data_IF_207830389009
#
_entry.id   IF_207830389009
#
_cell.length_a   1.000
_cell.length_b   1.000
_cell.length_c   1.000
_cell.angle_alpha   90.00
_cell.angle_beta   90.00
_cell.angle_gamma   90.00
#
_symmetry.space_group_name_H-M   'P 1'
#
loop_
_entity.id
_entity.type
_entity.pdbx_description
1 polymer ?
2 non-polymer ?
3 non-polymer ?
4 non-polymer ?
5 non-polymer ?
6 non-polymer ?
7 water ?
#
# COMPACT_ATOMS: atom_id res chain seq x y z
N UNK A 1 -21.94 3.55 8.87
CA UNK A 1 -22.36 3.58 7.46
C UNK A 1 -21.73 4.73 6.68
N UNK A 2 -20.52 5.13 7.07
CA UNK A 2 -19.90 6.37 6.64
C UNK A 2 -18.47 6.07 6.15
N UNK A 3 -18.07 6.73 5.07
CA UNK A 3 -16.73 6.60 4.51
C UNK A 3 -15.92 7.85 4.83
N UNK A 4 -14.75 7.67 5.43
CA UNK A 4 -13.83 8.77 5.66
C UNK A 4 -12.93 9.01 4.45
N UNK A 5 -12.49 10.25 4.28
CA UNK A 5 -11.51 10.57 3.24
C UNK A 5 -10.52 11.58 3.81
N UNK A 6 -9.22 11.33 3.63
CA UNK A 6 -8.22 12.30 4.03
C UNK A 6 -7.41 12.70 2.80
N UNK A 7 -7.22 14.01 2.64
CA UNK A 7 -6.38 14.60 1.60
C UNK A 7 -5.90 15.95 2.10
N UNK A 8 -4.61 16.23 1.89
CA UNK A 8 -4.09 17.53 2.26
C UNK A 8 -3.10 17.99 1.20
N UNK A 9 -3.39 19.14 0.59
CA UNK A 9 -2.57 19.67 -0.49
C UNK A 9 -1.11 19.87 -0.08
N UNK A 10 -0.82 19.96 1.22
CA UNK A 10 0.56 20.19 1.64
C UNK A 10 1.49 19.05 1.25
N UNK A 11 0.94 17.83 1.09
CA UNK A 11 1.79 16.72 0.65
C UNK A 11 2.23 16.87 -0.81
N UNK A 12 1.70 17.86 -1.55
CA UNK A 12 2.26 18.14 -2.87
C UNK A 12 3.64 18.79 -2.79
N UNK A 13 4.07 19.25 -1.60
CA UNK A 13 5.28 20.06 -1.60
C UNK A 13 6.55 19.22 -1.80
N UNK A 14 6.53 17.92 -1.50
CA UNK A 14 7.65 17.04 -1.80
C UNK A 14 7.85 16.94 -3.31
N UNK A 15 9.06 17.26 -3.78
CA UNK A 15 9.24 17.36 -5.22
C UNK A 15 10.67 16.99 -5.59
N UNK A 16 10.89 16.77 -6.88
CA UNK A 16 12.22 16.44 -7.41
C UNK A 16 12.78 17.69 -8.06
N UNK A 17 13.72 18.33 -7.36
CA UNK A 17 14.23 19.62 -7.85
C UNK A 17 15.15 19.48 -9.06
N UNK A 18 15.58 18.26 -9.38
CA UNK A 18 16.49 18.03 -10.51
C UNK A 18 15.78 17.48 -11.74
N UNK A 19 14.57 16.93 -11.57
CA UNK A 19 13.86 16.27 -12.67
C UNK A 19 12.38 16.47 -12.39
N UNK A 20 11.83 17.56 -12.90
CA UNK A 20 10.45 17.88 -12.60
C UNK A 20 9.47 16.92 -13.25
N UNK A 21 9.93 16.04 -14.14
CA UNK A 21 9.08 15.04 -14.76
C UNK A 21 9.21 13.66 -14.13
N UNK A 22 9.94 13.52 -13.03
CA UNK A 22 9.98 12.26 -12.32
C UNK A 22 8.55 11.78 -12.02
N UNK A 23 8.23 10.50 -12.26
CA UNK A 23 6.80 10.09 -12.24
C UNK A 23 6.12 10.17 -10.87
N UNK A 24 6.85 10.21 -9.75
CA UNK A 24 6.20 10.38 -8.44
C UNK A 24 5.94 11.88 -8.19
N UNK A 25 4.94 12.40 -8.95
CA UNK A 25 4.61 13.80 -9.14
C UNK A 25 3.71 14.32 -8.02
N UNK A 26 3.90 15.57 -7.60
CA UNK A 26 2.90 16.20 -6.73
C UNK A 26 1.46 16.03 -7.21
N UNK A 27 1.23 16.17 -8.52
CA UNK A 27 -0.13 16.15 -9.07
C UNK A 27 -0.81 14.81 -8.92
N UNK A 28 -0.05 13.75 -8.61
CA UNK A 28 -0.69 12.46 -8.36
C UNK A 28 -1.84 12.62 -7.39
N UNK A 29 -1.62 13.35 -6.29
CA UNK A 29 -2.68 13.34 -5.29
C UNK A 29 -3.73 14.39 -5.61
N UNK A 30 -3.34 15.49 -6.25
CA UNK A 30 -4.32 16.51 -6.53
C UNK A 30 -5.24 16.05 -7.66
N UNK A 31 -4.69 15.29 -8.63
CA UNK A 31 -5.54 14.72 -9.66
C UNK A 31 -6.49 13.69 -9.08
N UNK A 32 -6.06 12.90 -8.09
CA UNK A 32 -7.02 11.95 -7.54
C UNK A 32 -8.12 12.71 -6.82
N UNK A 33 -7.74 13.75 -6.07
CA UNK A 33 -8.73 14.47 -5.27
C UNK A 33 -9.76 15.15 -6.17
N UNK A 34 -9.28 15.80 -7.25
CA UNK A 34 -10.16 16.42 -8.23
C UNK A 34 -11.13 15.43 -8.82
N UNK A 35 -10.64 14.23 -9.16
CA UNK A 35 -11.54 13.26 -9.76
C UNK A 35 -12.66 12.90 -8.79
N UNK A 36 -12.33 12.82 -7.50
CA UNK A 36 -13.35 12.52 -6.50
C UNK A 36 -14.42 13.62 -6.47
N UNK A 37 -14.00 14.86 -6.69
CA UNK A 37 -14.99 15.94 -6.74
C UNK A 37 -15.83 15.83 -8.01
N UNK A 38 -15.17 15.56 -9.14
CA UNK A 38 -15.87 15.50 -10.41
C UNK A 38 -16.94 14.41 -10.40
N UNK A 39 -16.66 13.30 -9.73
CA UNK A 39 -17.59 12.19 -9.63
C UNK A 39 -18.55 12.32 -8.46
N UNK A 40 -18.52 13.45 -7.74
CA UNK A 40 -19.44 13.72 -6.63
C UNK A 40 -19.29 12.68 -5.51
N UNK A 41 -18.09 12.11 -5.39
CA UNK A 41 -17.76 11.22 -4.27
C UNK A 41 -17.32 11.98 -3.04
N UNK A 42 -16.62 13.10 -3.23
CA UNK A 42 -16.04 13.85 -2.13
C UNK A 42 -17.12 14.31 -1.15
N UNK A 43 -18.24 14.82 -1.68
CA UNK A 43 -19.28 15.34 -0.81
C UNK A 43 -20.00 14.22 -0.06
N UNK A 44 -19.84 12.97 -0.50
CA UNK A 44 -20.45 11.85 0.18
C UNK A 44 -19.57 11.30 1.30
N UNK A 45 -18.35 11.79 1.45
CA UNK A 45 -17.44 11.27 2.45
C UNK A 45 -17.37 12.20 3.65
N UNK A 46 -16.95 11.64 4.78
CA UNK A 46 -16.62 12.43 5.96
C UNK A 46 -15.15 12.81 5.89
N UNK A 47 -14.86 14.11 5.88
CA UNK A 47 -13.50 14.59 5.71
C UNK A 47 -12.72 14.40 7.01
N UNK A 48 -11.62 13.67 6.92
CA UNK A 48 -10.74 13.42 8.06
C UNK A 48 -9.51 14.30 7.92
N UNK A 49 -9.12 15.04 8.96
CA UNK A 49 -7.98 15.95 8.81
C UNK A 49 -6.66 15.21 8.79
N UNK A 50 -5.73 15.75 8.01
CA UNK A 50 -4.36 15.30 8.09
C UNK A 50 -3.74 15.79 9.39
N UNK A 51 -2.71 15.08 9.84
CA UNK A 51 -1.86 15.56 10.92
C UNK A 51 -0.46 15.02 10.69
N UNK A 52 0.51 15.59 11.40
CA UNK A 52 1.85 15.02 11.40
C UNK A 52 1.88 13.77 12.27
N UNK A 53 2.50 12.70 11.76
CA UNK A 53 3.02 11.68 12.64
C UNK A 53 4.06 12.31 13.57
N UNK A 54 4.12 11.80 14.79
CA UNK A 54 5.19 12.14 15.70
C UNK A 54 6.39 11.22 15.51
N UNK A 55 7.55 11.66 15.99
CA UNK A 55 8.72 10.81 15.89
C UNK A 55 8.56 9.55 16.72
N UNK A 56 7.86 9.65 17.85
CA UNK A 56 7.58 8.43 18.61
C UNK A 56 6.73 7.46 17.79
N UNK A 57 5.77 7.99 17.04
CA UNK A 57 4.96 7.11 16.19
C UNK A 57 5.82 6.47 15.10
N UNK A 58 6.74 7.22 14.51
CA UNK A 58 7.61 6.63 13.51
C UNK A 58 8.47 5.53 14.11
N UNK A 59 8.82 5.66 15.39
CA UNK A 59 9.61 4.62 16.03
C UNK A 59 8.85 3.31 16.24
N UNK A 60 7.54 3.27 15.98
CA UNK A 60 6.81 1.99 15.98
C UNK A 60 7.42 1.01 14.98
N UNK A 61 7.96 1.52 13.88
CA UNK A 61 8.58 0.67 12.86
C UNK A 61 10.00 1.05 12.49
N UNK A 62 10.44 2.29 12.73
CA UNK A 62 11.72 2.73 12.19
C UNK A 62 12.74 3.00 13.29
N UNK A 63 14.03 2.85 12.93
CA UNK A 63 15.13 3.13 13.86
C UNK A 63 15.24 4.64 14.12
N UNK A 64 15.78 4.97 15.29
CA UNK A 64 16.01 6.38 15.62
C UNK A 64 16.96 7.03 14.63
N UNK A 65 17.98 6.29 14.18
CA UNK A 65 18.93 6.83 13.22
C UNK A 65 18.25 7.17 11.89
N UNK A 66 17.43 6.26 11.37
CA UNK A 66 16.77 6.55 10.10
C UNK A 66 15.87 7.79 10.23
N UNK A 67 15.12 7.86 11.32
CA UNK A 67 14.24 9.01 11.52
C UNK A 67 15.06 10.29 11.56
N UNK A 68 16.16 10.29 12.32
CA UNK A 68 16.95 11.51 12.47
C UNK A 68 17.62 11.92 11.15
N UNK A 69 18.01 10.95 10.31
CA UNK A 69 18.61 11.30 9.02
C UNK A 69 17.58 11.95 8.10
N UNK A 70 16.42 11.31 7.94
CA UNK A 70 15.39 11.91 7.09
C UNK A 70 14.99 13.27 7.64
N UNK A 71 14.86 13.38 8.96
CA UNK A 71 14.52 14.67 9.55
C UNK A 71 15.59 15.71 9.25
N UNK A 72 16.87 15.31 9.26
CA UNK A 72 17.94 16.27 9.01
C UNK A 72 17.87 16.81 7.58
N UNK A 73 17.19 16.11 6.67
CA UNK A 73 17.10 16.67 5.32
C UNK A 73 16.30 17.97 5.21
N UNK A 74 15.48 18.37 6.20
CA UNK A 74 14.67 19.56 5.92
C UNK A 74 15.49 20.84 5.91
N UNK A 75 16.70 20.83 6.44
CA UNK A 75 17.55 22.03 6.41
C UNK A 75 18.74 21.91 5.45
N UNK A 76 18.73 20.93 4.54
CA UNK A 76 19.88 20.67 3.66
C UNK A 76 19.85 21.54 2.42
N UNK A 77 21.04 21.99 1.98
CA UNK A 77 21.18 22.62 0.69
C UNK A 77 21.12 21.57 -0.42
N UNK A 78 20.89 21.98 -1.66
CA UNK A 78 20.63 21.00 -2.73
C UNK A 78 21.68 19.90 -2.91
N UNK A 79 22.98 20.21 -2.89
CA UNK A 79 23.91 19.12 -3.14
C UNK A 79 23.93 18.11 -2.00
N UNK A 80 23.56 18.52 -0.78
CA UNK A 80 23.47 17.55 0.30
C UNK A 80 22.19 16.74 0.23
N UNK A 81 21.10 17.33 -0.26
CA UNK A 81 19.91 16.54 -0.59
C UNK A 81 20.23 15.53 -1.69
N UNK A 82 21.00 15.94 -2.70
CA UNK A 82 21.40 15.01 -3.75
C UNK A 82 22.21 13.86 -3.18
N UNK A 83 23.23 14.17 -2.36
CA UNK A 83 24.07 13.12 -1.77
C UNK A 83 23.25 12.16 -0.91
N UNK A 84 22.40 12.72 -0.06
CA UNK A 84 21.58 11.89 0.82
C UNK A 84 20.66 10.99 0.01
N UNK A 85 19.94 11.55 -0.97
CA UNK A 85 19.08 10.72 -1.79
C UNK A 85 19.84 9.59 -2.43
N UNK A 86 21.08 9.87 -2.88
CA UNK A 86 21.89 8.88 -3.56
C UNK A 86 22.34 7.77 -2.63
N UNK A 87 22.30 8.00 -1.32
CA UNK A 87 22.57 6.91 -0.38
C UNK A 87 21.50 5.82 -0.37
N UNK A 88 20.40 5.97 -1.09
CA UNK A 88 19.31 4.99 -1.13
C UNK A 88 19.06 4.51 -2.56
N UNK A 89 18.25 3.46 -2.68
CA UNK A 89 17.79 2.95 -3.97
C UNK A 89 16.56 3.76 -4.37
N UNK A 90 16.71 4.58 -5.42
CA UNK A 90 15.59 5.28 -6.06
C UNK A 90 14.85 6.21 -5.10
N UNK A 91 15.57 7.21 -4.59
CA UNK A 91 15.02 8.23 -3.69
C UNK A 91 15.44 9.60 -4.19
N UNK A 92 14.51 10.53 -4.21
CA UNK A 92 14.82 11.95 -4.33
C UNK A 92 14.26 12.67 -3.12
N UNK A 93 14.94 13.74 -2.70
CA UNK A 93 14.61 14.42 -1.45
C UNK A 93 14.62 15.92 -1.70
N UNK A 94 13.60 16.61 -1.18
CA UNK A 94 13.58 18.06 -1.07
C UNK A 94 13.43 18.44 0.39
N UNK A 95 13.56 19.74 0.68
CA UNK A 95 13.46 20.20 2.07
C UNK A 95 12.09 19.91 2.66
N UNK A 96 11.08 19.68 1.82
CA UNK A 96 9.72 19.41 2.27
C UNK A 96 9.38 17.94 2.42
N UNK A 97 10.31 17.04 2.04
CA UNK A 97 10.01 15.61 1.96
C UNK A 97 9.64 15.04 3.32
N UNK A 98 10.42 15.36 4.35
CA UNK A 98 10.18 14.79 5.67
C UNK A 98 8.80 15.15 6.18
N UNK A 99 8.42 16.43 6.08
CA UNK A 99 7.11 16.85 6.56
C UNK A 99 6.00 16.16 5.77
N UNK A 100 6.17 16.04 4.45
CA UNK A 100 5.15 15.35 3.66
C UNK A 100 5.00 13.89 4.09
N UNK A 101 6.12 13.21 4.34
CA UNK A 101 6.07 11.83 4.80
C UNK A 101 5.36 11.72 6.15
N UNK A 102 5.64 12.68 7.04
CA UNK A 102 4.92 12.72 8.32
C UNK A 102 3.44 12.90 8.10
N UNK A 103 3.06 13.76 7.14
CA UNK A 103 1.64 14.01 6.90
C UNK A 103 0.97 12.78 6.31
N UNK A 104 1.67 12.05 5.45
CA UNK A 104 1.10 10.83 4.90
C UNK A 104 0.80 9.84 6.01
N UNK A 105 1.77 9.65 6.91
CA UNK A 105 1.57 8.70 8.00
C UNK A 105 0.49 9.17 8.96
N UNK A 106 0.59 10.42 9.42
CA UNK A 106 -0.37 10.92 10.41
C UNK A 106 -1.79 10.94 9.87
N UNK A 107 -1.94 11.23 8.56
CA UNK A 107 -3.24 11.11 7.91
C UNK A 107 -3.81 9.70 8.02
N UNK A 108 -2.95 8.71 7.78
CA UNK A 108 -3.41 7.33 7.91
C UNK A 108 -3.73 6.97 9.36
N UNK A 109 -2.94 7.47 10.33
CA UNK A 109 -3.27 7.20 11.72
C UNK A 109 -4.63 7.78 12.07
N UNK A 110 -4.90 9.01 11.62
CA UNK A 110 -6.20 9.60 11.92
C UNK A 110 -7.32 8.82 11.26
N UNK A 111 -7.08 8.25 10.07
CA UNK A 111 -8.11 7.45 9.43
C UNK A 111 -8.35 6.13 10.17
N UNK A 112 -7.27 5.46 10.57
CA UNK A 112 -7.43 4.24 11.35
C UNK A 112 -8.13 4.53 12.67
N UNK A 113 -7.77 5.63 13.33
CA UNK A 113 -8.47 6.01 14.55
C UNK A 113 -9.96 6.22 14.28
N UNK A 114 -10.29 6.90 13.20
CA UNK A 114 -11.70 7.14 12.88
C UNK A 114 -12.45 5.83 12.71
N UNK A 115 -11.81 4.84 12.07
CA UNK A 115 -12.45 3.54 11.93
C UNK A 115 -12.59 2.85 13.28
N UNK A 116 -11.51 2.78 14.04
CA UNK A 116 -11.50 1.96 15.26
C UNK A 116 -12.33 2.59 16.38
N UNK A 117 -12.58 3.90 16.32
CA UNK A 117 -13.49 4.54 17.26
C UNK A 117 -14.93 4.56 16.76
N UNK A 118 -15.20 4.00 15.59
CA UNK A 118 -16.56 3.95 15.09
C UNK A 118 -17.08 5.25 14.50
N UNK A 119 -16.22 6.24 14.25
CA UNK A 119 -16.69 7.44 13.56
C UNK A 119 -17.03 7.15 12.11
N UNK A 120 -16.24 6.29 11.47
CA UNK A 120 -16.51 5.87 10.10
C UNK A 120 -16.39 4.36 10.03
N UNK A 121 -16.98 3.77 8.99
CA UNK A 121 -16.85 2.35 8.77
C UNK A 121 -15.56 2.03 8.01
N UNK A 122 -15.23 2.85 7.03
CA UNK A 122 -14.07 2.58 6.17
C UNK A 122 -13.52 3.94 5.73
N UNK A 123 -12.36 3.92 5.05
CA UNK A 123 -11.79 5.21 4.71
C UNK A 123 -10.80 5.07 3.57
N UNK A 124 -10.48 6.22 2.97
CA UNK A 124 -9.53 6.30 1.86
C UNK A 124 -8.54 7.43 2.17
N UNK A 125 -7.26 7.19 1.92
CA UNK A 125 -6.20 8.15 2.23
C UNK A 125 -5.43 8.47 0.95
N UNK A 126 -5.59 9.70 0.47
CA UNK A 126 -4.94 10.17 -0.75
C UNK A 126 -3.67 10.88 -0.30
N UNK A 127 -2.57 10.12 -0.23
CA UNK A 127 -1.35 10.59 0.41
C UNK A 127 -0.14 10.30 -0.47
N UNK A 128 0.90 11.11 -0.29
CA UNK A 128 2.24 10.89 -0.82
C UNK A 128 3.23 11.60 0.09
N UNK A 129 4.51 11.21 0.04
CA UNK A 129 5.12 10.11 -0.72
C UNK A 129 4.62 8.74 -0.25
N UNK A 130 4.80 7.70 -1.09
CA UNK A 130 4.35 6.36 -0.68
C UNK A 130 5.19 5.75 0.47
N UNK A 131 4.84 4.53 0.88
CA UNK A 131 5.45 3.95 2.06
C UNK A 131 6.01 2.53 1.98
N UNK A 132 5.45 1.66 1.12
CA UNK A 132 5.65 0.23 1.36
C UNK A 132 7.07 -0.28 1.05
N UNK A 133 7.93 0.48 0.34
CA UNK A 133 9.32 0.05 0.19
C UNK A 133 10.21 0.46 1.35
N UNK A 134 9.73 1.34 2.23
CA UNK A 134 10.59 1.85 3.29
C UNK A 134 10.82 0.74 4.32
N UNK A 135 12.08 0.53 4.70
CA UNK A 135 12.47 -0.46 5.71
C UNK A 135 12.59 0.21 7.07
N UNK A 136 12.82 -0.61 8.09
CA UNK A 136 13.06 -0.11 9.44
C UNK A 136 14.15 0.95 9.43
N UNK A 137 15.22 0.69 8.70
CA UNK A 137 16.44 1.45 8.82
C UNK A 137 16.80 2.24 7.57
N UNK A 138 15.94 2.24 6.54
CA UNK A 138 16.36 2.89 5.31
C UNK A 138 15.15 3.27 4.45
N UNK A 139 15.32 4.31 3.64
CA UNK A 139 14.36 4.73 2.62
C UNK A 139 14.62 3.98 1.32
N UNK A 140 13.60 3.88 0.48
CA UNK A 140 13.70 3.04 -0.71
C UNK A 140 12.53 3.30 -1.64
N UNK A 141 12.83 3.39 -2.94
CA UNK A 141 11.78 3.30 -3.93
C UNK A 141 10.70 4.33 -3.73
N UNK A 142 11.10 5.61 -3.62
CA UNK A 142 10.23 6.78 -3.44
C UNK A 142 9.61 6.86 -2.06
N UNK A 143 9.96 5.95 -1.14
CA UNK A 143 9.30 5.81 0.18
C UNK A 143 10.27 6.15 1.30
N UNK A 144 9.81 6.95 2.26
CA UNK A 144 10.64 7.35 3.39
C UNK A 144 10.33 6.59 4.67
N UNK A 145 9.06 6.56 5.06
CA UNK A 145 8.57 5.81 6.20
C UNK A 145 7.46 4.89 5.69
N UNK A 146 7.30 3.73 6.34
CA UNK A 146 6.32 2.75 5.86
C UNK A 146 4.97 3.05 6.50
N UNK A 147 4.22 3.91 5.81
CA UNK A 147 2.93 4.40 6.27
C UNK A 147 1.97 3.28 6.64
N UNK A 148 1.85 2.27 5.78
CA UNK A 148 0.91 1.19 6.06
C UNK A 148 1.38 0.36 7.25
N UNK A 149 2.67 0.03 7.31
CA UNK A 149 3.20 -0.73 8.45
C UNK A 149 3.00 0.05 9.74
N UNK A 150 3.28 1.35 9.69
CA UNK A 150 3.13 2.20 10.87
C UNK A 150 1.68 2.24 11.30
N UNK A 151 0.75 2.28 10.34
CA UNK A 151 -0.66 2.35 10.67
C UNK A 151 -1.13 1.06 11.32
N UNK A 152 -0.63 -0.09 10.86
CA UNK A 152 -0.95 -1.32 11.57
C UNK A 152 -0.51 -1.24 13.02
N UNK A 153 0.74 -0.77 13.26
CA UNK A 153 1.23 -0.71 14.63
C UNK A 153 0.49 0.34 15.46
N UNK A 154 0.18 1.49 14.86
CA UNK A 154 -0.64 2.50 15.51
C UNK A 154 -1.98 1.91 15.94
N UNK A 155 -2.62 1.16 15.04
CA UNK A 155 -3.91 0.52 15.35
C UNK A 155 -3.77 -0.41 16.54
N UNK A 156 -2.72 -1.22 16.56
CA UNK A 156 -2.47 -2.06 17.73
C UNK A 156 -2.21 -1.23 18.98
N UNK A 157 -1.59 -0.06 18.82
CA UNK A 157 -1.27 0.79 19.98
C UNK A 157 -2.49 1.42 20.63
N UNK A 158 -3.65 1.47 19.97
CA UNK A 158 -4.85 2.01 20.59
C UNK A 158 -5.90 0.93 20.84
N UNK A 159 -5.57 -0.34 20.60
CA UNK A 159 -6.49 -1.42 20.92
C UNK A 159 -5.75 -2.47 21.75
N UNK A 160 -5.13 -3.43 21.08
CA UNK A 160 -4.30 -4.37 21.80
C UNK A 160 -3.18 -4.84 20.88
N UNK A 161 -2.06 -5.22 21.49
CA UNK A 161 -0.88 -5.55 20.71
C UNK A 161 -1.15 -6.65 19.68
N UNK A 162 -2.08 -7.57 19.97
CA UNK A 162 -2.38 -8.70 19.11
C UNK A 162 -3.54 -8.47 18.13
N UNK A 163 -4.03 -7.24 18.00
CA UNK A 163 -5.07 -6.95 17.02
C UNK A 163 -4.68 -7.49 15.64
N UNK A 164 -5.54 -8.31 15.07
CA UNK A 164 -5.23 -8.95 13.78
C UNK A 164 -5.42 -7.93 12.67
N UNK A 165 -4.33 -7.54 12.00
CA UNK A 165 -4.41 -6.61 10.90
C UNK A 165 -4.02 -7.34 9.63
N UNK A 166 -4.85 -7.23 8.61
CA UNK A 166 -4.49 -7.74 7.31
C UNK A 166 -4.03 -6.58 6.45
N UNK A 167 -2.87 -6.71 5.83
CA UNK A 167 -2.40 -5.74 4.84
C UNK A 167 -2.43 -6.43 3.49
N UNK A 168 -3.26 -5.92 2.59
CA UNK A 168 -3.26 -6.38 1.20
C UNK A 168 -2.54 -5.33 0.37
N UNK A 169 -1.47 -5.73 -0.29
CA UNK A 169 -0.60 -4.80 -1.04
C UNK A 169 -0.80 -5.16 -2.51
N UNK A 170 -1.65 -4.39 -3.21
CA UNK A 170 -1.87 -4.65 -4.64
C UNK A 170 -1.14 -3.67 -5.55
N UNK A 171 -0.28 -2.81 -4.98
CA UNK A 171 0.75 -2.15 -5.78
C UNK A 171 1.48 -3.21 -6.63
N UNK A 172 1.83 -2.85 -7.86
CA UNK A 172 2.49 -3.80 -8.77
C UNK A 172 3.87 -4.24 -8.25
N UNK A 173 4.46 -3.49 -7.33
CA UNK A 173 5.78 -3.82 -6.78
C UNK A 173 5.63 -4.49 -5.42
N UNK A 174 6.61 -5.31 -5.09
CA UNK A 174 6.62 -5.95 -3.78
C UNK A 174 6.86 -4.93 -2.69
N UNK A 175 6.07 -5.01 -1.60
CA UNK A 175 6.33 -4.15 -0.46
C UNK A 175 7.42 -4.74 0.42
N UNK A 176 8.67 -4.63 -0.01
CA UNK A 176 9.76 -5.29 0.73
C UNK A 176 9.81 -4.83 2.17
N UNK A 177 9.55 -3.53 2.40
CA UNK A 177 9.62 -3.00 3.74
C UNK A 177 8.52 -3.58 4.62
N UNK A 178 7.30 -3.65 4.11
CA UNK A 178 6.21 -4.22 4.89
C UNK A 178 6.49 -5.68 5.23
N UNK A 179 6.92 -6.48 4.23
CA UNK A 179 7.24 -7.88 4.48
C UNK A 179 8.25 -8.01 5.63
N UNK A 180 9.34 -7.24 5.54
CA UNK A 180 10.41 -7.34 6.55
C UNK A 180 9.95 -6.87 7.92
N UNK A 181 9.19 -5.78 7.99
CA UNK A 181 8.75 -5.29 9.28
C UNK A 181 7.92 -6.34 10.02
N UNK A 182 7.09 -7.10 9.30
CA UNK A 182 6.19 -8.05 9.94
C UNK A 182 6.62 -9.51 9.75
N UNK A 183 7.86 -9.76 9.32
CA UNK A 183 8.18 -11.12 8.87
C UNK A 183 8.04 -12.14 10.00
N UNK A 184 8.27 -11.74 11.25
CA UNK A 184 8.15 -12.65 12.39
C UNK A 184 6.85 -12.46 13.16
N UNK A 185 5.88 -11.73 12.58
CA UNK A 185 4.64 -11.35 13.25
C UNK A 185 3.50 -12.25 12.79
N UNK A 186 2.77 -12.83 13.74
CA UNK A 186 1.52 -13.48 13.37
C UNK A 186 0.30 -12.61 13.63
N UNK A 187 0.48 -11.37 14.10
CA UNK A 187 -0.63 -10.46 14.31
C UNK A 187 -0.94 -9.64 13.07
N UNK A 188 -0.03 -9.62 12.10
CA UNK A 188 -0.19 -8.82 10.90
C UNK A 188 0.06 -9.77 9.76
N UNK A 189 -0.99 -10.05 9.00
CA UNK A 189 -0.88 -10.90 7.82
C UNK A 189 -0.60 -10.00 6.64
N UNK A 190 0.53 -10.22 5.98
CA UNK A 190 0.90 -9.45 4.80
C UNK A 190 0.64 -10.26 3.55
N UNK A 191 -0.18 -9.75 2.63
CA UNK A 191 -0.46 -10.41 1.36
C UNK A 191 -0.13 -9.45 0.25
N UNK A 192 0.89 -9.77 -0.56
CA UNK A 192 1.30 -8.90 -1.64
C UNK A 192 1.08 -9.61 -2.97
N UNK A 193 0.50 -8.91 -3.95
CA UNK A 193 0.53 -9.37 -5.33
C UNK A 193 1.49 -8.45 -6.06
N UNK A 194 2.39 -9.01 -6.87
CA UNK A 194 3.39 -8.12 -7.46
C UNK A 194 4.04 -8.77 -8.68
N UNK A 195 4.34 -7.93 -9.65
CA UNK A 195 5.23 -8.33 -10.72
C UNK A 195 6.59 -8.70 -10.17
N UNK A 196 7.16 -9.81 -10.67
CA UNK A 196 8.37 -10.37 -10.10
C UNK A 196 9.43 -10.64 -11.16
N UNK A 197 9.06 -11.37 -12.22
CA UNK A 197 9.96 -11.69 -13.33
C UNK A 197 11.27 -12.27 -12.84
N UNK A 198 11.17 -13.20 -11.88
CA UNK A 198 12.35 -13.93 -11.41
C UNK A 198 13.42 -12.99 -10.88
N UNK A 199 13.01 -11.84 -10.36
CA UNK A 199 13.94 -10.90 -9.80
C UNK A 199 14.33 -9.75 -10.71
N UNK A 200 13.87 -9.74 -11.96
CA UNK A 200 14.23 -8.65 -12.85
C UNK A 200 13.44 -7.38 -12.57
N UNK A 201 12.27 -7.49 -11.92
CA UNK A 201 11.41 -6.34 -11.69
C UNK A 201 11.73 -5.71 -10.33
N UNK A 202 11.67 -4.37 -10.26
CA UNK A 202 11.98 -3.67 -9.01
C UNK A 202 11.08 -4.19 -7.88
N UNK A 203 11.60 -4.37 -6.65
CA UNK A 203 12.93 -4.02 -6.12
C UNK A 203 14.02 -5.12 -6.22
N UNK A 204 13.81 -6.09 -7.11
CA UNK A 204 14.88 -6.95 -7.63
C UNK A 204 15.43 -7.92 -6.58
N UNK A 205 14.58 -8.44 -5.71
CA UNK A 205 15.05 -9.33 -4.66
C UNK A 205 14.22 -10.60 -4.65
N UNK A 206 14.89 -11.74 -4.39
CA UNK A 206 14.18 -12.99 -4.22
C UNK A 206 13.33 -13.05 -2.94
N UNK A 207 13.46 -12.06 -2.05
CA UNK A 207 12.56 -11.90 -0.91
C UNK A 207 11.09 -11.87 -1.36
N UNK A 208 10.84 -11.44 -2.58
CA UNK A 208 9.48 -11.35 -3.11
C UNK A 208 8.93 -12.67 -3.64
N UNK A 209 9.68 -13.79 -3.61
CA UNK A 209 9.16 -15.00 -4.21
C UNK A 209 8.15 -15.71 -3.30
N UNK A 210 7.42 -16.67 -3.88
CA UNK A 210 6.29 -17.31 -3.18
C UNK A 210 6.73 -18.20 -2.02
N UNK A 211 7.99 -18.60 -1.98
CA UNK A 211 8.43 -19.48 -0.91
C UNK A 211 8.84 -18.72 0.35
N UNK A 212 8.78 -17.39 0.34
CA UNK A 212 9.04 -16.59 1.53
C UNK A 212 7.70 -16.45 2.24
N UNK A 213 7.45 -17.34 3.20
CA UNK A 213 6.14 -17.49 3.82
C UNK A 213 6.10 -16.90 5.22
N UNK A 214 7.17 -16.24 5.64
CA UNK A 214 7.30 -15.72 7.00
C UNK A 214 8.26 -16.54 7.83
N UNK A 215 8.65 -15.96 8.97
CA UNK A 215 9.70 -16.53 9.81
C UNK A 215 9.21 -16.76 11.23
N UNK A 216 9.66 -17.87 11.83
CA UNK A 216 9.34 -18.13 13.23
C UNK A 216 7.85 -18.15 13.49
N UNK A 217 7.43 -17.39 14.49
CA UNK A 217 6.01 -17.28 14.82
C UNK A 217 5.19 -16.75 13.65
N UNK A 218 5.80 -16.01 12.74
CA UNK A 218 5.10 -15.48 11.57
C UNK A 218 5.06 -16.42 10.38
N UNK A 219 5.48 -17.67 10.54
CA UNK A 219 5.49 -18.59 9.41
C UNK A 219 4.06 -18.86 8.96
N UNK A 220 3.77 -18.62 7.69
CA UNK A 220 2.42 -18.66 7.16
C UNK A 220 1.74 -17.30 7.06
N UNK A 221 2.30 -16.26 7.69
CA UNK A 221 1.66 -14.95 7.73
C UNK A 221 2.30 -13.96 6.76
N UNK A 222 3.02 -14.47 5.76
CA UNK A 222 3.54 -13.66 4.67
C UNK A 222 3.22 -14.40 3.40
N UNK A 223 2.41 -13.80 2.53
CA UNK A 223 1.91 -14.44 1.32
C UNK A 223 2.33 -13.57 0.15
N UNK A 224 3.33 -14.03 -0.60
CA UNK A 224 3.79 -13.37 -1.83
C UNK A 224 3.18 -14.07 -3.03
N UNK A 225 2.52 -13.29 -3.91
CA UNK A 225 1.94 -13.79 -5.14
C UNK A 225 2.70 -13.11 -6.27
N UNK A 226 3.74 -13.76 -6.79
CA UNK A 226 4.61 -13.12 -7.78
C UNK A 226 4.22 -13.47 -9.21
N UNK A 227 4.10 -12.47 -10.06
CA UNK A 227 3.82 -12.67 -11.47
C UNK A 227 5.09 -12.71 -12.31
N UNK A 228 5.12 -13.63 -13.28
CA UNK A 228 6.21 -13.79 -14.23
C UNK A 228 5.62 -13.91 -15.63
N UNK A 229 6.35 -13.46 -16.63
CA UNK A 229 5.87 -13.66 -17.99
C UNK A 229 4.96 -12.56 -18.51
N UNK A 230 5.22 -11.29 -18.14
CA UNK A 230 4.52 -10.19 -18.81
C UNK A 230 3.14 -9.86 -18.29
N UNK A 231 2.34 -9.25 -19.16
CA UNK A 231 1.22 -8.44 -18.71
C UNK A 231 0.15 -9.28 -18.04
N UNK A 232 -0.32 -8.84 -16.88
CA UNK A 232 -1.44 -9.42 -16.17
C UNK A 232 -2.53 -8.38 -16.05
N UNK A 233 -3.74 -8.83 -15.76
CA UNK A 233 -4.87 -7.91 -15.71
C UNK A 233 -5.97 -8.41 -14.80
N UNK A 234 -7.19 -7.91 -15.01
CA UNK A 234 -8.33 -8.32 -14.19
C UNK A 234 -8.49 -9.82 -14.02
N UNK A 235 -8.38 -10.64 -15.07
CA UNK A 235 -8.58 -12.08 -14.84
C UNK A 235 -7.61 -12.65 -13.80
N UNK A 236 -6.33 -12.32 -13.93
CA UNK A 236 -5.31 -12.86 -13.06
C UNK A 236 -5.50 -12.36 -11.63
N UNK A 237 -5.87 -11.09 -11.47
CA UNK A 237 -6.05 -10.54 -10.13
C UNK A 237 -7.31 -11.09 -9.47
N UNK A 238 -8.39 -11.24 -10.25
CA UNK A 238 -9.58 -11.86 -9.69
C UNK A 238 -9.31 -13.31 -9.29
N UNK A 239 -8.58 -14.06 -10.11
CA UNK A 239 -8.28 -15.44 -9.74
C UNK A 239 -7.40 -15.51 -8.49
N UNK A 240 -6.41 -14.61 -8.38
CA UNK A 240 -5.56 -14.59 -7.20
C UNK A 240 -6.39 -14.29 -5.95
N UNK A 241 -7.37 -13.39 -6.05
CA UNK A 241 -8.24 -13.12 -4.91
C UNK A 241 -9.12 -14.32 -4.59
N UNK A 242 -9.63 -14.98 -5.63
CA UNK A 242 -10.54 -16.10 -5.48
C UNK A 242 -9.85 -17.29 -4.82
N UNK A 243 -8.66 -17.65 -5.30
CA UNK A 243 -7.99 -18.85 -4.83
C UNK A 243 -7.15 -18.61 -3.59
N UNK A 244 -6.66 -17.38 -3.38
CA UNK A 244 -5.64 -17.16 -2.36
C UNK A 244 -5.99 -16.06 -1.37
N UNK A 245 -6.13 -14.83 -1.84
CA UNK A 245 -6.28 -13.71 -0.91
C UNK A 245 -7.51 -13.88 -0.04
N UNK A 246 -8.67 -14.16 -0.66
CA UNK A 246 -9.89 -14.17 0.13
C UNK A 246 -10.01 -15.41 1.03
N UNK A 247 -9.67 -16.62 0.57
CA UNK A 247 -9.73 -17.77 1.50
C UNK A 247 -8.79 -17.62 2.68
N UNK A 248 -7.57 -17.13 2.44
CA UNK A 248 -6.61 -16.95 3.53
C UNK A 248 -7.07 -15.84 4.48
N UNK A 249 -7.52 -14.72 3.91
CA UNK A 249 -8.00 -13.61 4.71
C UNK A 249 -9.18 -14.04 5.59
N UNK A 250 -10.13 -14.78 5.02
CA UNK A 250 -11.28 -15.27 5.80
C UNK A 250 -10.84 -16.19 6.93
N UNK A 251 -9.85 -17.05 6.68
CA UNK A 251 -9.35 -17.91 7.75
C UNK A 251 -8.64 -17.09 8.84
N UNK A 252 -7.93 -16.04 8.45
CA UNK A 252 -7.21 -15.19 9.40
C UNK A 252 -8.18 -14.38 10.25
N UNK A 253 -9.33 -14.01 9.69
CA UNK A 253 -10.36 -13.20 10.36
C UNK A 253 -9.78 -11.89 10.86
N UNK A 254 -9.31 -11.00 9.98
CA UNK A 254 -8.74 -9.73 10.45
C UNK A 254 -9.77 -8.85 11.17
N UNK A 255 -9.28 -8.04 12.11
CA UNK A 255 -10.09 -7.02 12.77
C UNK A 255 -9.95 -5.64 12.10
N UNK A 256 -8.99 -5.50 11.18
CA UNK A 256 -8.78 -4.28 10.43
C UNK A 256 -8.09 -4.70 9.15
N UNK A 257 -8.53 -4.14 8.02
CA UNK A 257 -7.89 -4.37 6.74
C UNK A 257 -7.27 -3.05 6.28
N UNK A 258 -5.98 -3.09 5.96
CA UNK A 258 -5.30 -1.99 5.31
C UNK A 258 -4.95 -2.42 3.91
N UNK A 259 -5.23 -1.56 2.93
CA UNK A 259 -4.81 -1.81 1.56
C UNK A 259 -3.68 -0.86 1.24
N UNK A 260 -2.49 -1.43 1.02
CA UNK A 260 -1.42 -0.73 0.32
C UNK A 260 -1.83 -0.64 -1.15
N UNK A 261 -2.54 0.42 -1.49
CA UNK A 261 -3.26 0.55 -2.76
C UNK A 261 -2.41 1.39 -3.70
N UNK A 262 -1.38 0.78 -4.25
CA UNK A 262 -0.77 1.35 -5.42
C UNK A 262 -1.67 1.11 -6.62
N UNK A 263 -1.64 2.04 -7.56
CA UNK A 263 -2.42 1.85 -8.78
C UNK A 263 -1.50 1.78 -9.99
N UNK A 264 -0.26 1.30 -9.78
CA UNK A 264 0.67 1.08 -10.87
C UNK A 264 0.53 -0.28 -11.52
N UNK A 265 -0.40 -1.15 -11.10
CA UNK A 265 -0.76 -2.29 -11.92
C UNK A 265 -1.85 -1.93 -12.92
N UNK A 266 -2.24 -0.65 -12.98
CA UNK A 266 -3.35 -0.23 -13.80
C UNK A 266 -2.96 -0.18 -15.27
N UNK A 267 -3.94 -0.47 -16.14
CA UNK A 267 -3.85 -0.13 -17.55
C UNK A 267 -3.34 1.30 -17.72
N UNK A 268 -2.30 1.46 -18.55
CA UNK A 268 -1.73 2.76 -18.83
C UNK A 268 -0.52 3.14 -18.00
N UNK A 269 -0.25 2.41 -16.90
CA UNK A 269 0.88 2.79 -16.07
C UNK A 269 2.20 2.51 -16.79
N UNK A 270 3.09 3.51 -16.92
CA UNK A 270 4.33 3.27 -17.66
C UNK A 270 5.38 2.47 -16.88
N UNK A 271 5.27 2.38 -15.55
CA UNK A 271 6.23 1.61 -14.76
C UNK A 271 5.76 0.18 -14.50
N UNK A 272 4.45 -0.07 -14.45
CA UNK A 272 3.97 -1.40 -14.09
C UNK A 272 3.84 -2.37 -15.24
N UNK A 273 3.41 -1.90 -16.41
CA UNK A 273 3.27 -2.80 -17.54
C UNK A 273 2.06 -3.72 -17.50
N UNK A 274 1.13 -3.53 -16.56
CA UNK A 274 -0.03 -4.40 -16.40
C UNK A 274 -1.30 -3.66 -16.87
N UNK A 275 -2.46 -4.34 -16.80
CA UNK A 275 -3.68 -3.77 -17.36
C UNK A 275 -4.88 -4.03 -16.47
N UNK A 276 -4.71 -3.94 -15.15
CA UNK A 276 -5.87 -3.95 -14.25
C UNK A 276 -6.71 -2.71 -14.53
N UNK A 277 -8.05 -2.90 -14.65
CA UNK A 277 -9.03 -1.85 -15.00
C UNK A 277 -9.54 -1.14 -13.75
N UNK A 278 -10.13 0.05 -13.88
CA UNK A 278 -10.79 0.65 -12.70
C UNK A 278 -11.88 -0.24 -12.14
N UNK A 279 -12.64 -0.87 -13.05
CA UNK A 279 -13.65 -1.84 -12.64
C UNK A 279 -13.01 -3.00 -11.89
N UNK A 280 -11.83 -3.42 -12.31
CA UNK A 280 -11.13 -4.47 -11.59
C UNK A 280 -10.82 -4.06 -10.17
N UNK A 281 -10.24 -2.86 -9.99
CA UNK A 281 -9.95 -2.39 -8.64
C UNK A 281 -11.22 -2.28 -7.79
N UNK A 282 -12.33 -1.88 -8.43
CA UNK A 282 -13.62 -1.86 -7.76
C UNK A 282 -13.99 -3.26 -7.23
N UNK A 283 -13.81 -4.29 -8.07
CA UNK A 283 -14.16 -5.62 -7.60
C UNK A 283 -13.25 -6.06 -6.45
N UNK A 284 -11.94 -5.79 -6.55
CA UNK A 284 -11.03 -6.13 -5.45
C UNK A 284 -11.43 -5.43 -4.14
N UNK A 285 -11.79 -4.15 -4.22
CA UNK A 285 -12.20 -3.41 -3.03
C UNK A 285 -13.45 -4.05 -2.44
N UNK A 286 -14.44 -4.32 -3.30
CA UNK A 286 -15.71 -4.86 -2.83
C UNK A 286 -15.53 -6.21 -2.15
N UNK A 287 -14.62 -7.04 -2.67
CA UNK A 287 -14.31 -8.29 -1.97
C UNK A 287 -13.71 -8.03 -0.59
N UNK A 288 -12.75 -7.09 -0.51
CA UNK A 288 -12.11 -6.86 0.79
C UNK A 288 -13.09 -6.29 1.82
N UNK A 289 -14.14 -5.60 1.35
CA UNK A 289 -15.16 -5.07 2.27
C UNK A 289 -15.91 -6.16 3.02
N UNK A 290 -15.87 -7.41 2.56
CA UNK A 290 -16.54 -8.48 3.28
C UNK A 290 -15.77 -8.90 4.52
N UNK A 291 -14.56 -8.38 4.71
CA UNK A 291 -13.71 -8.73 5.84
C UNK A 291 -13.85 -7.71 6.96
N UNK A 292 -13.56 -8.18 8.17
CA UNK A 292 -13.35 -7.29 9.31
C UNK A 292 -14.55 -6.38 9.57
N UNK A 293 -15.76 -6.89 9.32
CA UNK A 293 -16.99 -6.11 9.46
C UNK A 293 -16.92 -4.80 8.66
N UNK A 294 -16.21 -4.83 7.53
CA UNK A 294 -16.09 -3.70 6.65
C UNK A 294 -15.05 -2.67 7.02
N UNK A 295 -14.23 -2.93 8.03
CA UNK A 295 -13.25 -1.95 8.52
C UNK A 295 -12.04 -1.99 7.59
N UNK A 296 -12.08 -1.16 6.55
CA UNK A 296 -11.07 -1.17 5.49
C UNK A 296 -10.53 0.25 5.32
N UNK A 297 -9.21 0.37 5.24
CA UNK A 297 -8.56 1.66 4.98
C UNK A 297 -7.71 1.50 3.74
N UNK A 298 -8.03 2.27 2.69
CA UNK A 298 -7.32 2.20 1.42
C UNK A 298 -6.27 3.30 1.42
N UNK A 299 -5.00 2.94 1.31
CA UNK A 299 -3.89 3.89 1.40
C UNK A 299 -3.18 3.95 0.05
N UNK A 300 -3.14 5.13 -0.55
CA UNK A 300 -2.40 5.26 -1.82
C UNK A 300 -0.92 4.91 -1.66
N UNK A 301 -0.41 4.03 -2.54
CA UNK A 301 1.03 3.79 -2.63
C UNK A 301 1.56 4.37 -3.94
N UNK A 302 1.98 3.52 -4.88
CA UNK A 302 2.40 3.97 -6.20
C UNK A 302 1.25 4.13 -7.18
N UNK A 303 1.61 4.27 -8.46
CA UNK A 303 0.63 4.56 -9.51
C UNK A 303 0.95 5.86 -10.23
N UNK A 304 1.26 5.80 -11.52
CA UNK A 304 1.95 6.91 -12.17
C UNK A 304 1.27 7.45 -13.40
N UNK A 305 0.24 6.79 -13.92
CA UNK A 305 -0.59 7.38 -14.97
C UNK A 305 -1.68 8.17 -14.26
N UNK A 306 -1.61 9.50 -14.36
CA UNK A 306 -2.52 10.36 -13.59
C UNK A 306 -3.99 10.04 -13.86
N UNK A 307 -4.36 9.81 -15.13
CA UNK A 307 -5.76 9.49 -15.43
C UNK A 307 -6.13 8.13 -14.84
N UNK A 308 -5.24 7.15 -15.01
CA UNK A 308 -5.49 5.81 -14.52
C UNK A 308 -5.69 5.78 -13.02
N UNK A 309 -4.79 6.45 -12.28
CA UNK A 309 -4.90 6.37 -10.83
C UNK A 309 -6.10 7.18 -10.34
N UNK A 310 -6.42 8.29 -11.01
CA UNK A 310 -7.59 9.07 -10.59
C UNK A 310 -8.88 8.25 -10.75
N UNK A 311 -9.02 7.59 -11.90
CA UNK A 311 -10.21 6.77 -12.13
C UNK A 311 -10.26 5.55 -11.22
N UNK A 312 -9.11 4.88 -11.02
CA UNK A 312 -9.08 3.63 -10.26
C UNK A 312 -9.33 3.87 -8.79
N UNK A 313 -8.67 4.87 -8.21
CA UNK A 313 -8.91 5.08 -6.79
C UNK A 313 -10.31 5.65 -6.55
N UNK A 314 -10.81 6.50 -7.47
CA UNK A 314 -12.20 6.94 -7.31
C UNK A 314 -13.15 5.75 -7.29
N UNK A 315 -12.91 4.76 -8.16
CA UNK A 315 -13.75 3.58 -8.17
C UNK A 315 -13.70 2.83 -6.85
N UNK A 316 -12.51 2.78 -6.22
CA UNK A 316 -12.43 2.13 -4.91
C UNK A 316 -13.27 2.89 -3.88
N UNK A 317 -13.17 4.22 -3.87
CA UNK A 317 -13.98 4.99 -2.93
C UNK A 317 -15.48 4.79 -3.17
N UNK A 318 -15.89 4.75 -4.45
CA UNK A 318 -17.27 4.44 -4.79
C UNK A 318 -17.71 3.11 -4.17
N UNK A 319 -16.84 2.10 -4.21
CA UNK A 319 -17.20 0.84 -3.55
C UNK A 319 -17.32 0.99 -2.03
N UNK A 320 -16.36 1.69 -1.40
CA UNK A 320 -16.43 1.91 0.05
C UNK A 320 -17.76 2.55 0.45
N UNK A 321 -18.26 3.45 -0.40
CA UNK A 321 -19.52 4.13 -0.10
C UNK A 321 -20.76 3.26 -0.34
N UNK A 322 -20.60 2.04 -0.81
CA UNK A 322 -21.71 1.12 -0.96
C UNK A 322 -22.31 1.04 -2.35
N UNK A 323 -21.73 1.70 -3.35
CA UNK A 323 -22.25 1.61 -4.72
C UNK A 323 -22.06 0.21 -5.27
N UNK A 324 -22.97 -0.18 -6.17
CA UNK A 324 -22.93 -1.55 -6.68
C UNK A 324 -21.72 -1.73 -7.58
N UNK A 325 -21.00 -2.85 -7.45
CA UNK A 325 -19.80 -3.03 -8.26
C UNK A 325 -20.16 -3.15 -9.73
N UNK A 326 -19.32 -2.66 -10.61
CA UNK A 326 -19.68 -2.65 -12.04
C UNK A 326 -19.53 -4.04 -12.65
N UNK A 327 -20.00 -4.17 -13.88
CA UNK A 327 -19.80 -5.42 -14.63
C UNK A 327 -18.34 -5.61 -15.01
N UNK A 332 -10.94 -13.74 -20.16
CA UNK A 332 -11.19 -14.43 -18.90
C UNK A 332 -10.28 -15.66 -18.59
N UNK A 333 -9.86 -16.48 -19.58
CA UNK A 333 -8.89 -17.52 -19.24
C UNK A 333 -7.57 -16.86 -18.86
N UNK A 334 -6.93 -17.40 -17.83
CA UNK A 334 -5.71 -16.79 -17.30
C UNK A 334 -4.52 -17.06 -18.20
N UNK A 335 -3.58 -16.13 -18.19
CA UNK A 335 -2.26 -16.43 -18.72
C UNK A 335 -1.72 -17.65 -18.00
N UNK A 336 -1.14 -18.57 -18.79
CA UNK A 336 -0.70 -19.85 -18.21
C UNK A 336 0.33 -19.65 -17.08
N UNK A 337 1.21 -18.64 -17.21
CA UNK A 337 2.17 -18.43 -16.13
C UNK A 337 1.50 -17.90 -14.86
N UNK A 338 0.34 -17.26 -14.97
CA UNK A 338 -0.39 -16.85 -13.76
C UNK A 338 -0.96 -18.05 -13.02
N UNK A 339 -1.40 -19.07 -13.75
CA UNK A 339 -1.82 -20.32 -13.14
C UNK A 339 -0.66 -20.96 -12.43
N UNK A 340 0.53 -20.94 -13.07
CA UNK A 340 1.72 -21.49 -12.43
C UNK A 340 2.00 -20.75 -11.13
N UNK A 341 1.93 -19.42 -11.16
CA UNK A 341 2.18 -18.60 -9.96
C UNK A 341 1.22 -18.94 -8.82
N UNK A 342 -0.09 -18.92 -9.12
CA UNK A 342 -1.11 -19.23 -8.13
C UNK A 342 -0.89 -20.62 -7.53
N UNK A 343 -0.61 -21.61 -8.37
CA UNK A 343 -0.41 -22.95 -7.82
C UNK A 343 0.85 -23.02 -6.97
N UNK A 344 1.88 -22.25 -7.31
CA UNK A 344 3.08 -22.22 -6.48
C UNK A 344 2.76 -21.66 -5.09
N UNK A 345 1.97 -20.58 -5.03
CA UNK A 345 1.64 -20.01 -3.72
C UNK A 345 0.73 -20.95 -2.93
N UNK A 346 -0.21 -21.59 -3.62
CA UNK A 346 -1.09 -22.57 -2.99
C UNK A 346 -0.29 -23.70 -2.37
N UNK A 347 0.73 -24.21 -3.06
CA UNK A 347 1.55 -25.27 -2.46
C UNK A 347 2.38 -24.73 -1.29
N UNK A 348 2.85 -23.48 -1.38
CA UNK A 348 3.67 -22.95 -0.30
C UNK A 348 2.86 -22.73 0.96
N UNK A 349 1.57 -22.42 0.85
CA UNK A 349 0.81 -22.01 2.01
C UNK A 349 -0.22 -23.03 2.48
N UNK A 350 -0.46 -24.10 1.73
CA UNK A 350 -1.32 -25.17 2.23
C UNK A 350 -0.91 -25.73 3.59
N UNK A 351 0.38 -25.82 3.95
CA UNK A 351 0.72 -26.28 5.31
C UNK A 351 0.20 -25.37 6.41
N UNK A 352 -0.14 -24.09 6.10
CA UNK A 352 -0.53 -23.12 7.13
C UNK A 352 -2.00 -22.74 7.13
N UNK A 353 -2.72 -22.93 6.03
CA UNK A 353 -4.09 -22.47 5.89
C UNK A 353 -4.96 -23.64 5.42
N UNK A 354 -5.84 -24.11 6.29
CA UNK A 354 -6.68 -25.25 5.94
C UNK A 354 -7.60 -24.95 4.76
N UNK A 355 -7.98 -23.68 4.57
CA UNK A 355 -8.86 -23.33 3.46
C UNK A 355 -8.22 -23.60 2.10
N UNK A 356 -6.90 -23.78 2.03
CA UNK A 356 -6.23 -24.05 0.76
C UNK A 356 -6.10 -25.53 0.47
N UNK A 357 -6.47 -26.38 1.40
CA UNK A 357 -6.38 -27.81 1.19
C UNK A 357 -7.66 -28.34 0.53
X LIG B 1 4.71 0.41 -7.08
X LIG C 1 2.36 -5.50 -4.00
X LIG D 1 3.56 -11.29 8.83
X LIG E 1 11.19 2.48 -7.75
X LIG E 1 11.05 5.46 -13.03
X LIG E 1 13.10 6.10 -14.38
X LIG E 1 13.87 6.45 -13.05
X LIG E 1 15.34 6.54 -13.24
X LIG E 1 13.35 7.63 -12.26
X LIG E 1 12.11 4.87 -12.00
X LIG E 1 11.91 3.41 -11.73
X LIG E 1 12.70 1.94 -9.83
X LIG E 1 11.30 2.11 -9.11
X LIG E 1 10.05 1.86 -9.72
X LIG E 1 8.82 1.98 -9.09
X LIG E 1 8.73 2.37 -7.73
X LIG E 1 9.95 2.61 -7.10
X LIG E 1 7.44 2.50 -7.04
X LIG E 1 11.62 6.31 -14.22
X LIG E 1 13.38 4.61 -14.10
X LIG E 1 13.50 5.01 -12.59
X LIG E 1 13.03 2.72 -11.07
X LIG E 1 6.21 2.26 -7.68
X LIG E 1 7.41 2.85 -5.86
X LIG E 1 5.08 2.40 -6.93
X LIG F 1 23.17 19.57 -6.81
X LIG G 1 11.27 -2.73 -13.44
X LIG G 1 10.81 -2.56 -12.26
X LIG G 1 12.17 -3.59 -13.66
X LIG G 1 10.82 -2.03 -14.38
X LIG H 1 14.75 8.28 -8.33
X LIG H 1 13.84 7.48 -8.67
X LIG H 1 15.91 7.84 -8.10
X LIG H 1 14.52 9.52 -8.25
#
# INVERSE_FOLDING_TARGET
>A
PITGLVYDQRMMLHHNMWDSHHPELPQRISRIFSRHEELRLLSRCHRIPARLATEEELALCHSSKHISIIKSSEHMKPRDLNRLGDEYNSIFISNESYTCALLAAGSCFNSAQAILTGQVRNAVAIVRPPGHHAEKDTACGFCFFNTAALTARYAQSITRESLRVLIVDWDVHHGNGTQHIFEEDDSVLYISLHRYEDGAFFPNSEDANYDKVGLGKGRGYNVNIPWNGGKMGDPEYMAAFHHLVMPIAREFAPELVLVSAGFDAARGDPLGGFQVTPEGYAHLTHQLMSLAAGRVLIILEGGYNLTSISESMSMCTSMLLGDSPPSLDHLTPLKTSATVSINNVLRAHAPFWSSLR
>B hetero
1 ZN ZN
>C hetero
1 K K
>D hetero
1 K K
>E hetero
1 P7J C10 C15 C17 C20 C21 C22 C01 C02 C04 C05 C06 C07 C08 C09 C11 C16 C18 C19 N03 N13 O12 O14
>F hetero
1 CL CL
>G hetero
1 NO3 N O1 O2 O3
>H hetero
1 NO3 N O1 O2 O3
#
